data_IF_241994038698
#
_entry.id   IF_241994038698
#
_cell.length_a   1.000
_cell.length_b   1.000
_cell.length_c   1.000
_cell.angle_alpha   90.00
_cell.angle_beta   90.00
_cell.angle_gamma   90.00
#
_symmetry.space_group_name_H-M   'P 1'
#
loop_
_entity.id
_entity.type
_entity.pdbx_description
1 polymer ?
#
# COMPACT_ATOMS: atom_id res chain seq x y z
N UNK A 1 -9.32 9.22 10.81
CA UNK A 1 -9.41 8.57 9.05
C UNK A 1 -7.95 8.71 8.62
N UNK A 2 -7.80 7.20 8.26
CA UNK A 2 -6.94 6.94 7.42
C UNK A 2 -7.42 6.90 6.03
N UNK A 3 -7.16 7.52 5.37
CA UNK A 3 -7.23 7.87 3.45
C UNK A 3 -6.16 7.18 2.93
N UNK A 4 -6.38 6.17 1.82
CA UNK A 4 -5.53 5.39 0.97
C UNK A 4 -6.10 5.79 -0.44
N UNK A 5 -5.10 5.64 -1.09
CA UNK A 5 -4.56 6.31 -1.94
C UNK A 5 -3.57 5.37 -3.46
N UNK A 6 -4.04 5.15 -4.50
CA UNK A 6 -2.73 5.07 -5.42
C UNK A 6 -2.14 6.30 -5.99
N UNK A 7 -1.64 6.43 -6.57
CA UNK A 7 -0.59 7.44 -7.31
C UNK A 7 -1.17 7.97 -8.54
N UNK A 8 -2.32 7.38 -9.22
CA UNK A 8 -3.05 8.12 -10.12
C UNK A 8 -3.93 9.23 -9.61
N UNK A 9 -4.81 8.43 -8.35
CA UNK A 9 -6.12 9.42 -7.15
C UNK A 9 -5.07 10.10 -6.64
N UNK A 10 -4.17 10.50 -6.15
CA UNK A 10 -3.68 11.11 -5.58
C UNK A 10 -3.17 11.97 -6.61
N UNK A 11 -2.91 12.20 -7.52
CA UNK A 11 -2.39 12.76 -8.89
C UNK A 11 -3.72 13.76 -9.06
N UNK A 12 -5.21 13.11 -9.26
CA UNK A 12 -6.26 13.93 -9.33
C UNK A 12 -6.59 14.79 -8.26
N UNK A 13 -6.54 14.12 -7.30
CA UNK A 13 -7.17 15.18 -5.56
C UNK A 13 -5.91 15.96 -5.60
N UNK A 14 -4.80 16.25 -5.72
CA UNK A 14 -4.01 17.10 -5.69
C UNK A 14 -3.54 18.14 -6.86
N UNK A 15 -4.14 17.71 -7.80
CA UNK A 15 -3.89 18.52 -9.34
C UNK A 15 -2.54 17.68 -9.52
N UNK A 16 -1.88 17.55 -9.09
CA UNK A 16 -0.40 17.54 -9.64
C UNK A 16 0.51 16.17 -9.93
N UNK A 17 1.71 16.06 -10.90
CA UNK A 17 2.06 14.73 -10.81
C UNK A 17 2.58 14.04 -9.81
N UNK A 18 2.45 12.84 -9.72
CA UNK A 18 3.36 11.93 -8.71
C UNK A 18 3.72 10.74 -9.39
N UNK A 19 4.95 10.92 -9.83
CA UNK A 19 5.93 9.64 -10.35
C UNK A 19 7.12 9.54 -9.43
N UNK A 20 7.57 10.32 -8.72
CA UNK A 20 8.91 9.86 -8.19
C UNK A 20 7.91 9.89 -6.29
N UNK A 21 9.02 9.53 -5.09
CA UNK A 21 9.30 9.33 -3.96
C UNK A 21 8.62 10.66 -3.48
N UNK A 22 9.45 11.91 -3.67
CA UNK A 22 9.67 12.82 -2.79
C UNK A 22 8.10 13.49 -3.88
N UNK A 23 7.66 13.51 -5.06
CA UNK A 23 6.38 14.16 -5.16
C UNK A 23 4.96 12.85 -4.72
N UNK A 24 5.42 11.71 -4.17
CA UNK A 24 4.58 11.23 -3.16
C UNK A 24 4.22 11.98 -1.64
N UNK A 25 5.66 12.09 -0.88
CA UNK A 25 5.99 13.08 0.30
C UNK A 25 4.95 14.24 -0.05
N UNK A 26 5.13 14.79 -0.92
CA UNK A 26 4.11 16.16 -1.10
C UNK A 26 2.45 16.11 -1.83
N UNK A 27 2.78 15.22 -2.34
CA UNK A 27 1.27 14.77 -2.59
C UNK A 27 0.32 14.19 -1.27
N UNK A 28 1.05 13.58 -0.07
CA UNK A 28 0.68 12.78 1.32
C UNK A 28 0.48 14.10 1.56
N UNK A 29 1.56 14.43 1.68
CA UNK A 29 1.32 16.24 2.95
C UNK A 29 0.21 16.70 2.20
N UNK A 30 -0.07 17.17 1.07
CA UNK A 30 -1.44 18.31 0.72
C UNK A 30 -2.84 17.63 1.08
N UNK A 31 -2.96 16.05 0.91
CA UNK A 31 -3.95 15.74 0.97
C UNK A 31 -4.49 15.47 2.75
N UNK A 32 -3.11 15.41 3.47
CA UNK A 32 -3.11 15.16 4.86
C UNK A 32 -3.96 17.17 5.32
N UNK A 33 -3.37 17.87 4.40
CA UNK A 33 -4.18 19.35 5.18
C UNK A 33 -5.89 19.22 4.61
N UNK A 34 -6.43 18.27 4.00
CA UNK A 34 -7.34 18.32 3.43
C UNK A 34 -8.66 17.58 4.12
N UNK A 35 -7.86 17.66 5.86
CA UNK A 35 -8.31 16.70 7.37
C UNK A 35 -8.24 15.50 7.44
N UNK A 36 -7.48 14.78 6.45
CA UNK A 36 -7.27 13.06 7.07
C UNK A 36 -6.28 12.91 8.37
N UNK A 37 -6.74 12.14 9.05
CA UNK A 37 -6.06 12.01 10.28
C UNK A 37 -4.43 11.25 9.60
N UNK A 38 -4.55 10.41 8.72
CA UNK A 38 -3.35 9.82 8.17
C UNK A 38 -3.62 9.65 6.21
N UNK A 39 -2.24 9.54 5.69
CA UNK A 39 -2.39 9.01 4.14
C UNK A 39 -1.61 8.14 3.89
N UNK A 40 -1.95 7.37 3.21
CA UNK A 40 -1.56 6.10 2.78
C UNK A 40 -1.20 5.90 0.92
N UNK A 41 -0.52 6.22 0.20
CA UNK A 41 0.12 6.33 -0.87
C UNK A 41 1.05 4.78 -1.33
N UNK A 42 -0.13 4.49 -2.57
CA UNK A 42 0.52 2.68 -2.51
C UNK A 42 1.40 3.53 -3.89
N UNK A 43 2.52 2.97 -4.16
CA UNK A 43 3.32 3.40 -5.05
C UNK A 43 3.68 2.18 -6.20
N UNK A 44 2.82 1.28 -5.89
CA UNK A 44 3.14 -0.36 -7.05
C UNK A 44 3.15 0.74 -8.51
N UNK A 45 3.63 1.77 -8.65
CA UNK A 45 3.78 2.14 -10.61
C UNK A 45 4.82 2.50 -10.20
N UNK A 46 5.59 3.27 -9.82
CA UNK A 46 7.24 3.56 -9.19
C UNK A 46 7.91 2.39 -10.30
N UNK A 47 8.62 3.05 -10.23
CA UNK A 47 10.17 2.08 -11.17
C UNK A 47 10.78 1.66 -10.06
N UNK A 48 11.04 0.60 -10.09
CA UNK A 48 12.19 -0.10 -9.28
C UNK A 48 10.76 -1.15 -8.23
N UNK A 49 11.33 -1.13 -6.72
CA UNK A 49 10.73 -1.96 -5.50
C UNK A 49 8.98 -1.62 -5.58
N UNK A 50 8.12 -1.88 -5.21
CA UNK A 50 6.70 -0.96 -5.08
C UNK A 50 7.09 -0.49 -3.34
N UNK A 51 6.98 0.71 -3.44
CA UNK A 51 7.00 1.25 -2.26
C UNK A 51 5.86 2.23 -1.79
N UNK A 52 5.62 2.01 -0.93
CA UNK A 52 4.47 2.67 -0.32
C UNK A 52 4.52 3.30 0.98
N UNK A 53 3.65 4.89 0.78
CA UNK A 53 4.56 5.46 1.69
C UNK A 53 2.94 5.85 2.43
N UNK A 54 3.16 6.06 4.04
CA UNK A 54 2.60 6.05 4.95
C UNK A 54 3.01 7.98 5.76
N UNK A 55 1.81 8.53 6.00
CA UNK A 55 1.96 10.38 6.19
C UNK A 55 1.33 10.19 7.22
N UNK A 56 1.25 11.28 8.01
CA UNK A 56 0.38 11.42 9.34
C UNK A 56 1.13 12.79 10.20
N UNK A 57 0.45 13.69 11.22
CA UNK A 57 1.54 14.49 11.66
C UNK A 57 2.14 13.95 12.60
N UNK A 58 2.37 12.56 13.13
CA UNK A 58 3.80 12.21 13.89
C UNK A 58 4.62 11.83 13.04
N UNK A 59 4.32 11.85 11.71
CA UNK A 59 5.99 11.39 10.52
C UNK A 59 5.39 10.83 9.51
N UNK A 60 6.10 9.96 8.51
CA UNK A 60 6.27 9.56 7.30
C UNK A 60 7.65 8.10 8.08
N UNK A 61 6.81 7.46 6.88
CA UNK A 61 7.04 5.97 6.76
C UNK A 61 7.26 5.38 5.55
N UNK A 62 7.81 4.60 4.85
CA UNK A 62 7.99 4.12 3.43
C UNK A 62 7.80 2.27 4.11
N UNK A 63 7.39 1.58 3.56
CA UNK A 63 7.17 0.46 3.64
C UNK A 63 7.62 -0.14 1.52
N UNK A 64 8.55 -0.92 1.51
CA UNK A 64 9.25 -1.60 0.05
C UNK A 64 9.14 -3.19 0.35
N UNK A 65 8.69 -3.54 -0.82
CA UNK A 65 8.74 -4.95 -1.41
C UNK A 65 9.31 -5.12 -2.98
N UNK A 66 10.01 -6.31 -3.01
CA UNK A 66 10.23 -6.22 -4.13
C UNK A 66 9.01 -6.39 -5.40
N UNK A 67 9.57 -5.65 -6.41
CA UNK A 67 8.26 -6.12 -7.54
C UNK A 67 8.02 -7.23 -7.63
N UNK A 68 6.83 -8.10 -7.79
CA UNK A 68 6.16 -8.98 -8.88
C UNK A 68 6.11 -9.00 -10.03
N UNK A 69 6.54 -9.95 -11.09
CA UNK A 69 6.06 -9.41 -12.36
C UNK A 69 5.51 -10.51 -12.50
N UNK A 70 3.63 -9.95 -12.46
CA UNK A 70 2.71 -10.88 -12.90
C UNK A 70 1.42 -9.78 -13.34
N UNK A 71 0.73 -10.70 -14.14
CA UNK A 71 -0.37 -9.77 -14.58
C UNK A 71 -1.70 -10.17 -13.56
N UNK A 72 -1.42 -11.01 -12.83
CA UNK A 72 -2.67 -11.42 -11.46
C UNK A 72 -2.63 -10.74 -10.17
N UNK A 73 -3.08 -9.45 -10.39
CA UNK A 73 -3.07 -8.05 -9.57
C UNK A 73 -4.59 -7.82 -9.21
N UNK A 74 -5.44 -8.20 -9.65
CA UNK A 74 -6.59 -7.79 -9.75
C UNK A 74 -7.64 -8.33 -7.79
N UNK A 75 -7.80 -7.08 -7.41
CA UNK A 75 -8.44 -7.12 -6.09
C UNK A 75 -7.41 -6.39 -5.09
N UNK A 76 -5.76 -6.49 -5.73
CA UNK A 76 -4.71 -6.03 -4.65
C UNK A 76 -5.07 -4.78 -4.03
N UNK A 77 -5.60 -4.11 -4.27
CA UNK A 77 -6.21 -2.35 -3.40
C UNK A 77 -6.73 -2.34 -2.65
N UNK A 78 -8.39 -3.49 -2.79
CA UNK A 78 -9.32 -3.86 -1.80
C UNK A 78 -9.11 -4.64 -0.76
N UNK A 79 -8.05 -5.56 -0.98
CA UNK A 79 -7.35 -7.10 -0.02
C UNK A 79 -6.55 -6.02 0.67
N UNK A 80 -5.64 -5.31 0.32
CA UNK A 80 -4.89 -4.34 0.95
C UNK A 80 -5.27 -3.42 2.11
N UNK A 81 -6.27 -2.71 1.94
CA UNK A 81 -6.80 -2.00 2.53
C UNK A 81 -7.98 -2.72 3.40
N UNK A 82 -8.75 -3.63 3.24
CA UNK A 82 -9.05 -4.77 3.92
C UNK A 82 -8.57 -5.39 4.83
N UNK A 83 -7.57 -5.75 5.01
CA UNK A 83 -6.17 -6.43 5.70
C UNK A 83 -5.88 -5.24 6.79
N UNK A 84 -5.19 -4.01 6.22
CA UNK A 84 -4.99 -2.81 7.32
C UNK A 84 -6.04 -2.55 8.72
N UNK A 85 -7.47 -2.83 7.77
CA UNK A 85 -8.74 -2.19 8.55
C UNK A 85 -8.95 -3.52 9.53
N UNK A 86 -9.10 -4.69 9.22
CA UNK A 86 -8.76 -5.40 10.08
C UNK A 86 -7.75 -5.62 11.61
N UNK A 87 -6.42 -5.57 10.94
CA UNK A 87 -5.62 -5.14 11.86
C UNK A 87 -6.01 -3.89 13.08
N UNK A 88 -5.86 -2.80 12.53
CA UNK A 88 -6.32 -2.19 13.44
C UNK A 88 -7.53 -2.04 14.33
N UNK A 89 -8.88 -2.80 13.73
CA UNK A 89 -9.69 -3.29 14.66
C UNK A 89 -9.08 -4.19 15.37
N UNK A 90 -8.28 -4.89 15.25
CA UNK A 90 -7.94 -6.10 16.55
C UNK A 90 -6.51 -5.19 17.57
N UNK A 91 -6.40 -3.80 17.15
CA UNK A 91 -5.58 -3.00 17.82
C UNK A 91 -4.36 -2.98 17.94
N UNK A 92 -4.07 -3.36 16.44
CA UNK A 92 -2.70 -3.10 15.78
C UNK A 92 -2.73 -1.57 15.87
N UNK A 93 -1.30 -0.83 16.12
CA UNK A 93 -0.63 0.24 15.82
C UNK A 93 -0.74 0.64 13.93
N UNK A 94 -1.01 1.71 13.23
CA UNK A 94 -1.66 2.29 12.25
C UNK A 94 -0.04 2.14 11.41
N UNK A 95 1.22 2.08 12.20
CA UNK A 95 2.14 1.70 11.29
C UNK A 95 2.55 0.25 11.29
N UNK A 96 2.58 -0.42 12.40
CA UNK A 96 2.43 -2.09 12.57
C UNK A 96 1.23 -3.00 11.43
N UNK A 97 -0.04 -2.38 11.62
CA UNK A 97 -1.14 -2.26 10.48
C UNK A 97 -0.65 -2.36 9.15
N UNK A 98 -0.25 -1.81 8.90
CA UNK A 98 0.15 -1.21 7.34
C UNK A 98 1.26 -2.32 7.44
N UNK A 99 2.55 -2.05 8.10
CA UNK A 99 3.92 -3.14 7.89
C UNK A 99 3.08 -4.59 7.74
N UNK A 100 2.46 -5.30 8.15
CA UNK A 100 1.52 -6.56 8.45
C UNK A 100 0.86 -7.09 6.98
N UNK A 101 -0.03 -5.81 6.55
CA UNK A 101 -0.86 -6.00 5.50
C UNK A 101 0.42 -5.67 4.13
N UNK A 102 1.08 -4.94 4.04
CA UNK A 102 2.68 -4.84 3.11
C UNK A 102 2.69 -6.26 3.00
N UNK A 103 3.41 -6.46 3.78
CA UNK A 103 3.92 -8.20 3.75
C UNK A 103 3.18 -9.32 3.40
N UNK A 104 1.51 -9.22 3.93
CA UNK A 104 0.79 -10.15 3.22
C UNK A 104 0.55 -10.04 2.62
N UNK A 105 -0.50 -8.89 1.64
CA UNK A 105 -0.55 -8.39 -0.14
C UNK A 105 0.84 -8.64 -1.18
N UNK A 106 1.75 -8.31 -0.48
CA UNK A 106 3.21 -9.24 -1.53
C UNK A 106 2.77 -10.35 -1.38
N UNK A 107 3.26 -11.26 -0.80
CA UNK A 107 3.09 -12.93 -0.67
C UNK A 107 1.63 -13.39 -1.28
N UNK A 108 0.23 -12.35 -1.04
CA UNK A 108 -1.07 -12.81 -1.55
C UNK A 108 -0.89 -12.56 -3.45
N UNK A 109 0.47 -12.07 -3.56
CA UNK A 109 0.28 -11.67 -5.29
C UNK A 109 1.36 -12.34 -6.00
N UNK A 110 2.70 -12.74 -4.78
CA UNK A 110 3.66 -13.66 -5.61
C UNK A 110 2.94 -15.04 -4.90
N UNK A 111 1.96 -15.68 -4.46
CA UNK A 111 1.43 -17.27 -4.54
C UNK A 111 -0.04 -17.14 -5.35
N UNK A 112 -0.34 -16.15 -6.29
CA UNK A 112 -1.47 -15.56 -6.98
C UNK A 112 -1.66 -17.40 -8.06
N UNK A 113 -3.31 -17.91 -7.89
CA UNK A 113 -3.57 -19.01 -8.28
C UNK A 113 -3.38 -19.13 -9.88
N UNK A 114 -3.32 -18.18 -10.49
CA UNK A 114 -2.75 -18.10 -12.02
C UNK A 114 -4.43 -18.37 -12.85
N UNK A 115 -5.21 -18.30 -11.75
CA UNK A 115 -7.04 -17.82 -12.13
C UNK A 115 -7.14 -17.42 -13.33
N UNK A 116 -7.92 -17.63 -14.37
CA UNK A 116 -8.45 -16.71 -15.49
C UNK A 116 -7.78 -16.36 -16.41
N UNK A 117 -8.21 -15.54 -17.70
CA UNK A 117 -6.79 -15.50 -18.86
C UNK A 117 -7.22 -13.67 -19.23
N UNK A 118 -7.57 -13.11 -17.78
CA UNK A 118 -7.00 -11.59 -18.00
C UNK A 118 -6.29 -11.32 -16.53
N UNK A 119 -6.63 -10.26 -15.96
CA UNK A 119 -6.06 -9.94 -14.68
C UNK A 119 -6.71 -10.88 -13.36
N UNK A 120 -6.33 -11.99 -13.15
CA UNK A 120 -6.78 -13.12 -12.41
C UNK A 120 -6.19 -12.29 -10.76
N UNK A 121 -6.88 -13.24 -9.60
CA UNK A 121 -7.10 -12.95 -8.63
C UNK A 121 -5.77 -12.62 -7.45
N UNK A 122 -5.62 -12.20 -6.42
CA UNK A 122 -4.74 -12.29 -5.54
C UNK A 122 -4.98 -13.63 -4.25
N UNK A 123 -3.62 -14.33 -4.19
CA UNK A 123 -4.33 -15.78 -2.94
C UNK A 123 -4.82 -15.05 -1.73
N UNK A 124 -5.90 -14.93 -1.73
CA UNK A 124 -6.39 -14.25 -0.08
C UNK A 124 -6.53 -15.65 0.58
N UNK A 125 -5.45 -16.66 1.08
CA UNK A 125 -5.09 -17.35 1.68
C UNK A 125 -3.64 -17.30 2.12
N UNK A 126 -2.86 -16.15 1.75
CA UNK A 126 -1.36 -16.17 2.04
C UNK A 126 -1.32 -15.82 3.02
N UNK A 127 0.08 -16.36 3.78
CA UNK A 127 0.19 -15.96 5.17
C UNK A 127 1.35 -14.76 5.09
N UNK A 128 0.72 -13.59 5.71
CA UNK A 128 2.13 -12.54 5.96
C UNK A 128 3.91 -13.14 5.82
N UNK A 129 4.99 -13.07 5.27
CA UNK A 129 5.61 -13.14 4.72
C UNK A 129 6.70 -13.05 6.65
N UNK A 130 8.08 -13.32 6.77
CA UNK A 130 8.45 -13.08 7.46
C UNK A 130 8.95 -11.69 8.04
N UNK A 131 8.72 -10.93 9.02
CA UNK A 131 9.11 -9.60 9.65
C UNK A 131 10.70 -9.51 9.06
N UNK A 132 10.31 -8.74 8.10
CA UNK A 132 12.26 -7.71 8.59
C UNK A 132 12.45 -7.14 9.52
N UNK A 133 12.28 -7.68 11.08
CA UNK A 133 13.10 -6.87 11.99
C UNK A 133 14.31 -6.51 11.74
N UNK A 134 14.80 -5.10 11.65
CA UNK A 134 16.45 -4.98 11.71
C UNK A 134 16.64 -5.76 13.31
N UNK A 135 17.69 -6.34 13.00
CA UNK A 135 18.53 -7.05 14.90
C UNK A 135 18.90 -5.73 15.12
#
# INVERSE_FOLDING_TARGET
>A
MLFRSNLHEAAAITGRSVRTLDEMRDAAAAILELGAGAVLLKGGHLSGDAIDLLHWHGGTREYSAPRIETRHTHGTGCSYSAAITALLATGESLEEAVAIAKRWIHEAIATNPGLGRGSGPVNHFAKPGPSSRPN
#
